data_IF_319246395014
#
_entry.id   IF_319246395014
#
_cell.length_a   1.000
_cell.length_b   1.000
_cell.length_c   1.000
_cell.angle_alpha   90.00
_cell.angle_beta   90.00
_cell.angle_gamma   90.00
#
_symmetry.space_group_name_H-M   'P 1'
#
loop_
_entity.id
_entity.type
_entity.pdbx_description
1 polymer ?
#
# COMPACT_ATOMS: atom_id res chain seq x y z
N UNK A 1 -9.15 31.60 -4.56
CA UNK A 1 -8.36 30.58 -4.33
C UNK A 1 -6.71 31.16 -4.75
N UNK A 2 -5.70 30.63 -4.13
CA UNK A 2 -4.00 30.61 -4.59
C UNK A 2 -3.71 28.80 -5.35
N UNK A 3 -3.25 29.76 -6.90
CA UNK A 3 -2.96 28.23 -7.02
C UNK A 3 -1.43 28.43 -7.38
N UNK A 4 -0.42 27.37 -6.84
CA UNK A 4 1.15 27.41 -7.25
C UNK A 4 1.20 26.31 -7.98
N UNK A 5 2.01 26.99 -8.82
CA UNK A 5 2.70 26.03 -10.05
C UNK A 5 4.21 25.84 -10.05
N UNK A 6 5.32 25.48 -9.33
CA UNK A 6 6.67 25.64 -8.98
C UNK A 6 6.64 26.60 -8.23
N UNK A 7 7.41 27.57 -8.84
CA UNK A 7 7.91 29.07 -8.12
C UNK A 7 6.66 30.61 -8.48
N UNK A 8 5.93 29.75 -9.40
CA UNK A 8 4.70 31.04 -9.79
C UNK A 8 3.30 30.70 -8.99
N UNK A 9 3.00 31.71 -8.64
CA UNK A 9 1.66 31.82 -7.71
C UNK A 9 0.57 32.48 -8.35
N UNK A 10 -0.49 32.11 -8.58
CA UNK A 10 -1.81 32.64 -9.42
C UNK A 10 -2.72 33.10 -8.19
N UNK A 11 -3.63 34.06 -8.73
CA UNK A 11 -4.82 34.20 -7.73
C UNK A 11 -6.27 33.86 -9.22
N UNK A 12 -7.11 32.79 -8.42
CA UNK A 12 -7.62 32.59 -9.40
C UNK A 12 -9.70 32.31 -8.81
N UNK A 13 -10.45 32.62 -9.06
CA UNK A 13 -11.96 33.16 -9.40
C UNK A 13 -12.72 31.77 -9.32
N UNK A 14 -12.69 30.43 -8.58
CA UNK A 14 -13.10 29.99 -9.02
C UNK A 14 -14.07 28.93 -7.19
N UNK A 15 -14.95 28.98 -6.99
CA UNK A 15 -15.58 28.96 -6.18
C UNK A 15 -16.23 27.32 -6.02
N UNK A 16 -16.32 26.28 -7.15
CA UNK A 16 -16.55 25.06 -7.06
C UNK A 16 -14.90 24.40 -6.44
N UNK A 17 -13.74 24.75 -7.26
CA UNK A 17 -12.48 24.50 -6.36
C UNK A 17 -12.27 24.69 -5.25
N UNK A 18 -12.45 26.26 -4.92
CA UNK A 18 -12.51 26.49 -3.02
C UNK A 18 -13.07 25.50 -2.32
N UNK A 19 -14.45 25.39 -2.97
CA UNK A 19 -15.01 24.16 -1.70
C UNK A 19 -14.86 23.05 -2.04
N UNK A 20 -14.46 22.45 -2.94
CA UNK A 20 -13.94 20.87 -3.17
C UNK A 20 -12.53 20.56 -2.47
N UNK A 21 -11.63 21.72 -2.37
CA UNK A 21 -10.49 21.78 -1.90
C UNK A 21 -10.28 21.40 -0.47
N UNK A 22 -11.95 22.62 0.36
CA UNK A 22 -12.09 22.76 1.84
C UNK A 22 -12.54 21.30 2.32
N UNK A 23 -14.01 20.84 1.48
CA UNK A 23 -14.36 19.53 1.72
C UNK A 23 -13.37 18.39 1.66
N UNK A 24 -12.65 18.60 0.79
CA UNK A 24 -11.27 17.44 0.80
C UNK A 24 -10.96 17.06 2.36
N UNK A 25 -9.88 18.48 2.42
CA UNK A 25 -9.21 18.88 3.94
C UNK A 25 -9.70 18.20 5.07
N UNK A 26 -10.99 18.80 4.80
CA UNK A 26 -11.71 18.89 6.47
C UNK A 26 -12.45 16.99 6.48
N UNK A 27 -12.64 16.15 5.27
CA UNK A 27 -13.14 14.93 5.29
C UNK A 27 -11.75 14.07 5.42
N UNK A 28 -10.57 14.58 4.95
CA UNK A 28 -9.37 13.67 4.97
C UNK A 28 -8.99 14.09 6.34
N UNK A 29 -8.95 14.84 6.72
CA UNK A 29 -8.97 15.08 8.92
C UNK A 29 -9.45 13.95 8.97
N UNK A 30 -10.97 13.88 9.40
CA UNK A 30 -11.67 13.09 9.87
C UNK A 30 -11.74 11.80 9.46
N UNK A 31 -11.18 11.43 8.50
CA UNK A 31 -10.48 9.94 8.41
C UNK A 31 -9.46 10.09 9.12
N UNK A 32 -8.33 10.34 9.16
CA UNK A 32 -7.02 10.60 9.77
C UNK A 32 -7.20 10.46 11.03
N UNK A 33 -8.33 11.59 12.01
CA UNK A 33 -8.83 10.99 13.39
C UNK A 33 -9.66 9.83 13.36
N UNK A 34 -10.34 9.42 12.51
CA UNK A 34 -11.17 8.12 13.16
C UNK A 34 -9.94 6.85 12.91
N UNK A 35 -9.09 6.97 11.52
CA UNK A 35 -7.91 6.18 11.76
C UNK A 35 -6.86 5.53 12.81
N UNK A 36 -6.42 6.78 13.70
CA UNK A 36 -5.75 7.38 14.74
C UNK A 36 -6.92 6.77 15.96
N UNK A 37 -8.60 6.28 16.25
CA UNK A 37 -9.38 5.90 16.91
C UNK A 37 -9.15 4.63 16.95
N UNK A 38 -9.21 4.46 15.77
CA UNK A 38 -9.59 2.64 15.24
C UNK A 38 -8.35 1.85 15.66
N UNK A 39 -6.99 2.40 15.47
CA UNK A 39 -5.94 1.88 15.41
C UNK A 39 -5.49 1.19 17.07
N UNK A 40 -6.46 2.11 18.27
CA UNK A 40 -6.20 1.61 19.71
C UNK A 40 -7.23 0.52 19.71
N UNK A 41 -8.58 0.44 18.82
CA UNK A 41 -9.21 -0.97 19.12
C UNK A 41 -8.61 -1.69 18.06
N UNK A 42 -8.25 -1.64 17.11
CA UNK A 42 -7.37 -2.87 16.46
C UNK A 42 -6.38 -3.43 17.44
N UNK A 43 -5.45 -2.90 17.84
CA UNK A 43 -4.41 -3.11 19.33
C UNK A 43 -5.16 -4.19 19.99
N UNK A 44 -6.36 -3.80 20.31
CA UNK A 44 -7.52 -4.83 21.53
C UNK A 44 -7.34 -5.84 20.97
N UNK A 45 -8.43 -5.74 19.66
CA UNK A 45 -8.91 -6.95 19.23
C UNK A 45 -7.17 -8.06 18.76
N UNK A 46 -6.41 -7.32 18.32
CA UNK A 46 -5.09 -8.26 18.09
C UNK A 46 -4.58 -8.66 19.61
N UNK A 47 -4.16 -8.08 20.38
CA UNK A 47 -4.06 -8.72 21.62
C UNK A 47 -5.10 -9.73 21.77
N UNK A 48 -6.31 -9.85 21.78
CA UNK A 48 -7.04 -10.98 21.96
C UNK A 48 -6.90 -11.97 21.41
N UNK A 49 -7.00 -11.87 20.06
CA UNK A 49 -6.90 -12.68 19.27
C UNK A 49 -5.79 -13.47 19.05
N UNK A 50 -4.54 -13.00 19.81
CA UNK A 50 -2.78 -13.59 20.24
C UNK A 50 -3.46 -14.60 21.01
N UNK A 51 -3.68 -14.46 22.46
CA UNK A 51 -4.24 -14.94 23.35
C UNK A 51 -5.15 -16.18 23.01
N UNK A 52 -6.24 -15.67 22.36
CA UNK A 52 -6.62 -17.58 21.84
C UNK A 52 -6.81 -18.02 21.17
N UNK A 53 -5.67 -17.96 20.11
CA UNK A 53 -4.54 -18.71 19.56
C UNK A 53 -3.51 -19.34 20.31
N UNK A 54 -3.20 -19.32 21.49
CA UNK A 54 -2.12 -19.44 22.21
C UNK A 54 -2.77 -21.66 22.10
N UNK A 55 -1.83 -22.14 21.82
CA UNK A 55 -2.11 -23.57 21.62
C UNK A 55 -3.22 -23.95 20.66
N UNK A 56 -3.58 -23.14 19.61
CA UNK A 56 -4.19 -23.69 18.54
C UNK A 56 -3.59 -23.34 17.12
N UNK A 57 -3.44 -24.68 16.68
CA UNK A 57 -3.08 -24.79 14.51
C UNK A 57 -3.42 -23.59 14.22
N UNK A 58 -4.93 -22.65 14.33
CA UNK A 58 -5.38 -21.97 13.69
C UNK A 58 -4.31 -20.64 13.17
N UNK A 59 -4.41 -20.18 12.16
CA UNK A 59 -3.97 -18.82 11.58
C UNK A 59 -4.71 -17.50 11.75
N UNK A 60 -6.81 -18.04 12.44
CA UNK A 60 -7.19 -17.25 12.46
C UNK A 60 -8.57 -17.10 13.71
N UNK A 61 -8.72 -15.75 13.98
CA UNK A 61 -9.42 -16.23 15.00
C UNK A 61 -10.43 -15.03 14.41
N UNK A 62 -12.03 -15.28 14.75
CA UNK A 62 -13.60 -14.27 14.45
C UNK A 62 -14.14 -13.99 15.70
N UNK A 63 -14.51 -12.87 15.78
CA UNK A 63 -15.61 -12.70 17.02
C UNK A 63 -16.43 -11.83 16.56
N UNK A 64 -16.91 -12.24 17.33
CA UNK A 64 -18.95 -11.36 16.73
C UNK A 64 -19.54 -11.05 18.05
N UNK A 65 -19.86 -9.67 18.23
CA UNK A 65 -20.37 -8.99 19.64
C UNK A 65 -22.57 -9.68 19.51
N UNK A 66 -22.49 -9.07 20.78
CA UNK A 66 -23.93 -9.23 20.83
C UNK A 66 -24.84 -8.57 20.09
N UNK A 67 -24.32 -7.64 19.31
CA UNK A 67 -25.20 -7.04 18.00
C UNK A 67 -24.87 -7.23 17.10
N UNK A 68 -24.24 -8.54 16.74
CA UNK A 68 -23.85 -9.19 15.55
C UNK A 68 -22.80 -8.55 14.13
N UNK A 69 -22.06 -7.24 15.00
CA UNK A 69 -20.65 -7.32 14.73
C UNK A 69 -20.00 -8.08 14.62
N UNK A 70 -19.39 -8.34 13.22
CA UNK A 70 -17.91 -9.57 13.16
C UNK A 70 -16.94 -8.80 12.80
N UNK A 71 -15.96 -9.39 13.45
CA UNK A 71 -14.43 -8.90 12.64
C UNK A 71 -14.05 -10.14 12.73
N UNK A 72 -13.10 -10.60 11.92
CA UNK A 72 -11.78 -11.21 11.52
C UNK A 72 -10.59 -11.17 11.65
N UNK A 73 -9.48 -11.82 13.07
CA UNK A 73 -8.53 -11.47 12.59
C UNK A 73 -7.44 -12.88 12.23
N UNK A 74 -6.56 -12.28 10.98
CA UNK A 74 -5.76 -13.43 10.75
C UNK A 74 -4.53 -13.15 10.65
N UNK A 75 -3.84 -13.96 11.22
CA UNK A 75 -2.23 -14.25 10.99
C UNK A 75 -1.38 -14.95 9.80
N UNK A 76 -0.64 -13.80 9.18
CA UNK A 76 0.01 -14.41 8.52
C UNK A 76 1.51 -14.36 8.74
N UNK A 77 2.30 -14.86 7.64
CA UNK A 77 3.92 -14.89 7.88
C UNK A 77 4.38 -14.10 6.37
N UNK A 78 5.39 -13.08 6.41
CA UNK A 78 5.64 -12.66 5.12
C UNK A 78 7.38 -13.32 4.74
N UNK A 79 7.47 -14.48 4.30
CA UNK A 79 8.40 -15.31 3.97
C UNK A 79 9.27 -14.67 2.82
N UNK A 80 10.85 -14.10 2.83
CA UNK A 80 11.23 -13.91 1.48
C UNK A 80 12.60 -15.01 2.46
N UNK A 81 13.31 -15.18 0.97
CA UNK A 81 14.28 -15.80 1.04
C UNK A 81 15.51 -14.76 0.96
N UNK A 82 16.33 -14.70 1.89
CA UNK A 82 17.23 -13.76 2.67
C UNK A 82 18.77 -14.07 1.63
N UNK A 83 19.07 -15.82 1.95
CA UNK A 83 20.22 -16.00 1.08
C UNK A 83 20.03 -17.74 0.26
N UNK A 84 19.56 -17.35 -0.79
CA UNK A 84 19.11 -18.43 -1.99
C UNK A 84 20.18 -19.59 -2.10
N UNK A 85 21.24 -19.60 -1.46
CA UNK A 85 22.60 -20.67 -2.09
C UNK A 85 22.18 -21.42 -0.67
N UNK A 86 22.34 -20.95 0.26
CA UNK A 86 22.44 -21.56 1.73
C UNK A 86 20.89 -22.44 1.67
N UNK A 87 19.94 -21.63 1.02
CA UNK A 87 18.83 -22.69 1.20
C UNK A 87 18.69 -23.83 0.24
N UNK A 88 18.70 -23.39 -0.85
CA UNK A 88 19.01 -24.45 -2.08
C UNK A 88 20.18 -25.86 -1.35
N UNK A 89 21.10 -25.76 -0.41
CA UNK A 89 21.98 -26.94 -0.31
C UNK A 89 21.16 -27.66 0.97
N UNK A 90 20.36 -26.51 1.43
CA UNK A 90 19.51 -27.08 2.55
C UNK A 90 17.84 -28.19 2.07
N UNK A 91 17.37 -27.79 1.01
CA UNK A 91 15.98 -27.88 0.36
C UNK A 91 16.68 -28.93 -0.38
N UNK A 92 17.75 -28.95 -1.33
CA UNK A 92 18.31 -29.83 -2.07
C UNK A 92 17.30 -30.08 -3.22
N UNK A 93 16.95 -30.87 -3.80
CA UNK A 93 16.51 -31.17 -5.03
C UNK A 93 14.87 -30.75 -4.90
N UNK A 94 14.25 -30.53 -3.68
CA UNK A 94 13.46 -29.58 -3.40
C UNK A 94 13.05 -28.09 -3.27
N UNK A 95 14.28 -27.06 -3.38
CA UNK A 95 14.48 -26.21 -3.91
C UNK A 95 13.47 -25.41 -5.09
N UNK A 96 13.89 -26.40 -6.07
CA UNK A 96 13.00 -25.57 -7.67
C UNK A 96 11.58 -25.73 -7.37
N UNK A 97 11.19 -26.77 -6.64
CA UNK A 97 10.14 -27.03 -6.39
C UNK A 97 8.87 -25.97 -5.10
N UNK A 98 9.69 -25.57 -4.43
CA UNK A 98 9.54 -24.14 -3.29
C UNK A 98 9.69 -23.08 -3.56
N UNK A 99 10.69 -22.42 -4.39
CA UNK A 99 11.17 -21.31 -4.76
C UNK A 99 10.81 -20.88 -6.42
N UNK A 100 10.00 -19.84 -6.49
CA UNK A 100 10.06 -19.55 -7.57
C UNK A 100 11.04 -18.42 -7.94
N UNK A 101 12.27 -18.58 -8.83
CA UNK A 101 13.23 -17.11 -9.26
C UNK A 101 11.77 -16.69 -10.20
N UNK A 102 12.19 -14.83 -10.04
CA UNK A 102 12.10 -14.08 -10.77
C UNK A 102 12.75 -13.22 -11.23
N UNK A 103 13.08 -12.71 -12.47
CA UNK A 103 13.77 -11.60 -12.92
C UNK A 103 12.89 -10.44 -13.32
N UNK A 104 12.94 -9.52 -12.86
CA UNK A 104 12.39 -8.37 -12.84
C UNK A 104 12.93 -6.83 -12.89
N UNK A 105 12.93 -6.22 -14.27
CA UNK A 105 13.65 -5.37 -14.73
C UNK A 105 12.73 -3.81 -14.20
N UNK A 106 13.54 -3.36 -13.50
CA UNK A 106 13.13 -1.60 -13.37
C UNK A 106 13.71 -0.74 -13.80
N UNK A 107 12.90 -0.22 -14.32
CA UNK A 107 13.60 0.79 -15.48
C UNK A 107 13.93 2.21 -14.45
N UNK A 108 15.25 2.94 -14.22
CA UNK A 108 15.79 3.72 -14.07
C UNK A 108 15.56 5.06 -14.54
N UNK A 109 15.53 6.14 -13.64
CA UNK A 109 15.57 7.14 -13.87
C UNK A 109 15.39 7.89 -15.05
N UNK A 110 16.73 7.55 -15.73
CA UNK A 110 17.14 8.45 -16.73
C UNK A 110 16.28 7.81 -18.35
N UNK A 111 16.05 6.27 -17.93
CA UNK A 111 15.00 5.30 -19.24
C UNK A 111 13.70 5.81 -19.06
N UNK A 112 13.47 6.55 -17.88
CA UNK A 112 11.68 6.69 -17.75
C UNK A 112 11.59 8.44 -18.31
N UNK A 113 12.90 8.95 -17.67
CA UNK A 113 12.39 10.17 -18.98
C UNK A 113 13.10 10.50 -20.29
N UNK A 114 13.76 9.32 -20.86
CA UNK A 114 13.52 9.10 -22.28
C UNK A 114 12.67 8.60 -23.26
N UNK A 115 12.17 7.80 -22.24
CA UNK A 115 10.43 7.06 -22.98
C UNK A 115 9.76 8.00 -23.29
N UNK A 116 9.75 8.98 -22.52
CA UNK A 116 8.79 9.90 -22.90
C UNK A 116 9.03 10.85 -23.90
N UNK A 117 10.14 10.79 -24.77
CA UNK A 117 10.91 11.44 -26.21
C UNK A 117 10.52 10.37 -27.43
N UNK A 118 10.44 11.19 -28.33
CA UNK A 118 10.03 9.87 -29.15
C UNK A 118 11.24 9.22 -30.46
N UNK A 119 12.04 8.19 -29.73
CA UNK A 119 12.64 7.95 -29.95
C UNK A 119 13.27 6.17 -30.76
N UNK A 120 11.85 5.72 -30.49
CA UNK A 120 11.98 4.44 -31.13
C UNK A 120 11.99 2.94 -29.91
N UNK A 121 12.36 4.12 -28.72
CA UNK A 121 12.46 2.91 -26.90
C UNK A 121 10.95 2.39 -26.68
N UNK A 122 9.74 3.30 -26.92
CA UNK A 122 8.73 3.07 -26.92
C UNK A 122 8.15 1.73 -26.88
N UNK A 123 8.37 1.36 -27.98
CA UNK A 123 7.54 -0.09 -28.78
C UNK A 123 8.46 -1.19 -27.51
N UNK A 124 9.49 -1.00 -26.59
CA UNK A 124 9.76 -1.74 -26.27
C UNK A 124 9.66 -1.88 -24.45
N UNK A 125 8.70 -0.51 -24.30
CA UNK A 125 8.03 -0.07 -23.22
C UNK A 125 6.72 -0.19 -22.92
N UNK A 126 5.84 -0.35 -21.83
CA UNK A 126 4.69 -0.42 -21.39
C UNK A 126 4.45 0.93 -20.41
N UNK A 127 4.38 1.69 -21.39
CA UNK A 127 3.82 3.42 -20.57
C UNK A 127 2.74 3.93 -20.38
N UNK A 128 1.88 3.25 -18.98
CA UNK A 128 1.13 3.67 -18.53
C UNK A 128 1.09 5.41 -17.75
N UNK A 129 -0.16 6.28 -17.96
CA UNK A 129 0.25 7.22 -17.35
C UNK A 129 -0.67 6.91 -15.86
N UNK A 130 -0.13 7.56 -14.86
CA UNK A 130 -0.48 7.40 -13.25
C UNK A 130 -1.53 7.71 -13.66
N UNK A 131 -2.56 7.38 -12.59
CA UNK A 131 -3.81 8.32 -12.14
C UNK A 131 -3.26 9.74 -11.24
N UNK A 132 -3.18 10.57 -11.66
CA UNK A 132 -3.28 12.10 -10.71
C UNK A 132 -3.90 11.24 -9.02
N UNK A 133 -2.26 11.73 -8.13
CA UNK A 133 -2.83 11.37 -6.69
C UNK A 133 -3.34 13.13 -6.08
N UNK A 134 -4.21 12.87 -5.22
CA UNK A 134 -4.60 14.31 -4.20
C UNK A 134 -4.46 13.54 -2.75
N UNK A 135 -3.28 14.54 -2.41
CA UNK A 135 -2.66 14.14 -1.06
C UNK A 135 -3.28 15.68 -0.38
N UNK A 136 -3.62 15.81 1.14
CA UNK A 136 -3.25 17.15 2.23
C UNK A 136 -1.32 16.78 2.02
N UNK A 137 -1.18 18.47 2.10
CA UNK A 137 0.33 18.57 2.27
C UNK A 137 0.11 19.36 3.47
#
# INVERSE_FOLDING_TARGET
MLVKIGKTETKIHDKSLENAVNEFAYLKQKIDSLNDELKAFKEIIINKASEQLLGSDSLSVSFESMNENKVKVSFGWDVKVSNPDTLAVLLGDKFDLLVKSEMTYKAEKRLKELALNDDGLKECLEIKEKAPSVSLI
#
